data_IF_420659230426
#
_entry.id   IF_420659230426
#
_cell.length_a   1.000
_cell.length_b   1.000
_cell.length_c   1.000
_cell.angle_alpha   90.00
_cell.angle_beta   90.00
_cell.angle_gamma   90.00
#
_symmetry.space_group_name_H-M   'P 1'
#
loop_
_entity.id
_entity.type
_entity.pdbx_description
1 polymer ?
#
# COMPACT_ATOMS: atom_id res chain seq x y z
N UNK A 1 -34.68 0.73 17.40
CA UNK A 1 -33.10 -0.17 18.15
C UNK A 1 -32.34 1.04 17.06
N UNK A 2 -31.86 1.70 17.69
CA UNK A 2 -30.34 2.70 17.49
C UNK A 2 -29.44 1.81 16.85
N UNK A 3 -28.59 1.17 15.98
CA UNK A 3 -27.58 0.39 16.03
C UNK A 3 -26.84 1.70 15.94
N UNK A 4 -26.15 1.98 17.46
CA UNK A 4 -24.96 2.74 16.95
C UNK A 4 -23.95 2.71 16.38
N UNK A 5 -24.11 3.11 15.01
CA UNK A 5 -22.40 2.77 14.29
C UNK A 5 -21.55 3.29 14.56
N UNK A 6 -20.55 2.61 15.32
CA UNK A 6 -19.45 3.31 15.58
C UNK A 6 -18.50 3.93 14.12
N UNK A 7 -17.95 4.58 14.30
CA UNK A 7 -17.45 5.21 12.94
C UNK A 7 -16.22 4.26 12.61
N UNK A 8 -16.36 3.46 11.18
CA UNK A 8 -15.57 2.90 10.77
C UNK A 8 -14.07 3.45 11.00
N UNK A 9 -13.56 2.55 11.52
CA UNK A 9 -11.58 3.80 11.92
C UNK A 9 -10.69 2.39 11.16
N UNK A 10 -10.66 2.87 10.01
CA UNK A 10 -9.70 1.82 9.31
C UNK A 10 -8.26 2.48 8.92
N UNK A 11 -7.62 1.59 9.90
CA UNK A 11 -6.24 2.10 10.75
C UNK A 11 -5.23 1.10 9.89
N UNK A 12 -5.02 1.43 8.46
CA UNK A 12 -4.25 1.27 7.68
C UNK A 12 -2.77 1.46 7.75
N UNK A 13 -2.12 0.56 8.00
CA UNK A 13 -0.61 0.51 7.95
C UNK A 13 -0.09 0.20 6.65
N UNK A 14 0.86 1.06 6.15
CA UNK A 14 1.61 0.89 4.77
C UNK A 14 2.78 0.83 4.73
N UNK A 15 3.80 0.64 4.11
CA UNK A 15 5.43 0.54 3.79
C UNK A 15 5.52 0.26 2.39
N UNK A 16 6.30 0.75 2.08
CA UNK A 16 6.99 0.53 0.52
C UNK A 16 8.86 0.52 0.83
N UNK A 17 9.04 -0.61 -0.08
CA UNK A 17 10.42 -0.87 0.27
C UNK A 17 10.72 -1.57 -1.25
N UNK A 18 12.70 -1.53 -1.32
CA UNK A 18 13.05 -2.00 -2.37
C UNK A 18 12.68 -3.79 -3.22
N UNK A 19 12.33 -4.16 -2.42
CA UNK A 19 11.57 -5.56 -2.22
C UNK A 19 10.17 -5.92 -2.77
N UNK A 20 9.68 -4.70 -2.12
CA UNK A 20 7.64 -4.49 -2.46
C UNK A 20 6.76 -3.77 -1.47
N UNK A 21 5.79 -4.22 -1.19
CA UNK A 21 4.94 -3.38 -1.02
C UNK A 21 3.95 -4.20 0.40
N UNK A 22 4.06 -3.73 1.24
CA UNK A 22 3.20 -3.92 2.44
C UNK A 22 2.09 -3.07 2.99
N UNK A 23 0.47 -3.63 2.81
CA UNK A 23 -0.58 -2.98 3.61
C UNK A 23 -1.65 -3.74 4.41
N UNK A 24 -1.33 -3.46 5.68
CA UNK A 24 -1.77 -3.99 6.96
C UNK A 24 -3.08 -3.25 7.39
N UNK A 25 -4.38 -4.04 7.10
CA UNK A 25 -5.59 -3.57 7.97
C UNK A 25 -6.14 -4.31 9.23
N UNK A 26 -5.67 -3.48 10.06
CA UNK A 26 -6.10 -3.82 11.48
C UNK A 26 -7.25 -4.23 12.01
N UNK A 27 -8.52 -4.00 11.18
CA UNK A 27 -9.42 -4.23 11.76
C UNK A 27 -9.79 -5.32 11.30
N UNK A 28 -9.52 -6.20 9.99
CA UNK A 28 -10.43 -7.18 9.82
C UNK A 28 -8.57 -8.13 10.31
N UNK A 29 -7.72 -7.36 10.71
CA UNK A 29 -6.04 -7.90 10.52
C UNK A 29 -5.89 -8.99 9.24
N UNK A 30 -6.04 -8.59 8.39
CA UNK A 30 -6.14 -8.80 7.15
C UNK A 30 -4.60 -7.94 6.62
N UNK A 31 -3.54 -8.63 5.69
CA UNK A 31 -2.18 -7.95 5.20
C UNK A 31 -2.26 -8.33 3.64
N UNK A 32 -1.95 -7.43 2.96
CA UNK A 32 -1.39 -7.79 1.86
C UNK A 32 -0.03 -7.24 1.16
N UNK A 33 0.94 -8.30 0.67
CA UNK A 33 1.48 -7.96 0.80
C UNK A 33 2.34 -8.33 -1.32
N UNK A 34 2.83 -7.42 -1.32
CA UNK A 34 3.18 -7.32 -3.28
C UNK A 34 4.62 -6.95 -3.11
N UNK A 35 4.94 -8.58 -3.76
CA UNK A 35 6.42 -8.30 -4.10
C UNK A 35 7.00 -8.05 -5.58
N UNK A 36 7.84 -6.91 -5.58
CA UNK A 36 8.41 -6.80 -7.31
C UNK A 36 9.16 -7.33 -7.83
N UNK A 37 8.66 -7.56 -8.72
CA UNK A 37 9.29 -8.74 -9.73
C UNK A 37 11.19 -8.19 -10.47
N UNK A 38 11.62 -8.73 -11.08
CA UNK A 38 13.38 -8.60 -11.45
C UNK A 38 12.86 -7.55 -12.34
N UNK A 39 12.08 -7.43 -13.49
CA UNK A 39 12.01 -5.92 -13.74
C UNK A 39 11.61 -4.64 -13.03
N UNK A 40 10.46 -4.47 -12.39
CA UNK A 40 10.69 -3.50 -11.05
C UNK A 40 11.57 -3.04 -10.40
N UNK A 41 13.08 -4.38 -9.85
CA UNK A 41 13.54 -4.11 -9.13
C UNK A 41 14.91 -3.65 -9.91
N UNK A 42 15.03 -4.31 -11.34
CA UNK A 42 15.83 -3.22 -12.17
C UNK A 42 15.42 -1.88 -12.46
N UNK A 43 14.27 -1.35 -12.57
CA UNK A 43 13.78 0.03 -12.55
C UNK A 43 14.32 0.89 -11.16
N UNK A 44 13.92 0.68 -9.76
CA UNK A 44 14.88 0.61 -8.40
C UNK A 44 15.70 0.94 -8.78
N UNK A 45 16.94 0.23 -9.44
CA UNK A 45 18.49 0.26 -9.31
C UNK A 45 19.14 0.95 -10.39
N UNK A 46 18.09 1.11 -11.55
CA UNK A 46 18.65 2.60 -12.68
C UNK A 46 18.47 3.53 -12.29
N UNK A 47 17.34 3.75 -11.30
CA UNK A 47 16.89 5.27 -11.74
C UNK A 47 18.20 5.92 -10.49
N UNK A 48 18.29 7.18 -11.65
CA UNK A 48 19.59 8.75 -11.65
C UNK A 48 18.20 9.38 -11.44
N UNK A 49 17.10 9.95 -10.49
CA UNK A 49 16.46 10.89 -10.22
C UNK A 49 15.41 11.40 -9.53
N UNK A 50 14.67 12.09 -9.60
CA UNK A 50 13.65 12.58 -9.04
C UNK A 50 12.59 12.04 -9.93
N UNK A 51 12.66 11.39 -11.27
CA UNK A 51 11.36 11.37 -12.56
C UNK A 51 11.23 10.06 -12.25
N UNK A 52 12.06 9.10 -11.49
CA UNK A 52 11.87 7.43 -11.79
C UNK A 52 10.84 6.60 -10.43
N UNK A 53 11.27 5.17 -10.54
CA UNK A 53 10.56 4.84 -9.52
C UNK A 53 10.95 4.65 -8.15
N UNK A 54 11.01 5.79 -7.53
CA UNK A 54 11.75 6.34 -6.41
C UNK A 54 10.56 5.78 -5.10
N UNK A 55 11.33 5.89 -4.23
CA UNK A 55 10.51 5.95 -2.63
C UNK A 55 9.07 6.38 -2.63
N UNK A 56 9.07 7.50 -3.47
CA UNK A 56 7.90 8.59 -2.86
C UNK A 56 6.56 7.83 -3.75
N UNK A 57 7.17 7.67 -5.18
CA UNK A 57 6.41 6.89 -6.00
C UNK A 57 5.86 5.82 -5.54
N UNK A 58 6.64 4.64 -4.58
CA UNK A 58 6.38 3.51 -4.54
C UNK A 58 5.19 3.67 -3.20
N UNK A 59 5.55 4.79 -2.17
CA UNK A 59 4.83 4.95 -1.30
C UNK A 59 3.27 5.69 -1.35
N UNK A 60 2.90 6.45 -2.68
CA UNK A 60 1.97 6.60 -3.22
C UNK A 60 1.24 5.45 -4.17
N UNK A 61 2.23 4.55 -4.48
CA UNK A 61 1.20 3.20 -5.07
C UNK A 61 1.12 2.83 -3.90
N UNK A 62 1.89 2.02 -2.56
CA UNK A 62 1.54 1.69 -1.98
C UNK A 62 0.05 2.07 -0.89
N UNK A 63 -0.45 3.51 -1.33
CA UNK A 63 -1.41 4.07 -0.80
C UNK A 63 -2.53 3.91 -1.73
N UNK A 64 -2.69 4.28 -2.74
CA UNK A 64 -3.59 3.71 -3.83
C UNK A 64 -3.73 2.26 -3.94
N UNK A 65 -2.76 1.69 -3.69
CA UNK A 65 -3.30 0.19 -3.71
C UNK A 65 -3.96 -0.55 -2.48
N UNK A 66 -3.28 0.10 -1.45
CA UNK A 66 -4.41 -0.41 -0.36
C UNK A 66 -5.62 0.07 -0.19
N UNK A 67 -6.34 1.16 -0.42
CA UNK A 67 -7.43 1.79 -0.98
C UNK A 67 -8.08 1.33 -2.01
N UNK A 68 -7.50 0.84 -2.98
CA UNK A 68 -8.05 -0.16 -3.69
C UNK A 68 -8.69 -1.45 -3.60
N UNK A 69 -7.45 -1.97 -2.53
CA UNK A 69 -8.13 -3.36 -1.83
C UNK A 69 -8.95 -3.37 -0.20
N UNK A 70 -9.25 -2.13 0.00
CA UNK A 70 -9.36 -2.53 1.42
C UNK A 70 -10.58 -1.22 1.60
N UNK A 71 -10.65 -0.16 1.03
CA UNK A 71 -11.75 0.91 0.78
C UNK A 71 -12.88 0.78 -1.11
N UNK A 72 -12.42 -0.35 -1.49
CA UNK A 72 -13.60 -0.42 -2.50
C UNK A 72 -14.09 -1.62 -2.32
N UNK A 73 -14.38 -2.11 -1.41
CA UNK A 73 -15.43 -3.32 -1.28
C UNK A 73 -16.57 -2.47 -0.48
N UNK A 74 -16.69 -1.06 0.44
CA UNK A 74 -17.79 -0.89 1.27
C UNK A 74 -18.45 0.11 0.31
#
# INVERSE_FOLDING_TARGET
>A
MFANVEPIDIHINMNASNGGLVVFNRAPRQYLQVQFDEEERQLILSETGPDGFNISVREHLCLAFGAWCFCHDR
#
